data_IF_239050072114
#
_entry.id   IF_239050072114
#
_cell.length_a   1.000
_cell.length_b   1.000
_cell.length_c   1.000
_cell.angle_alpha   90.00
_cell.angle_beta   90.00
_cell.angle_gamma   90.00
#
_symmetry.space_group_name_H-M   'P 1'
#
loop_
_entity.id
_entity.type
_entity.pdbx_description
1 polymer ?
#
# COMPACT_ATOMS: atom_id res chain seq x y z
N UNK A 1 34.73 9.43 -10.54
CA UNK A 1 35.29 8.37 -11.39
C UNK A 1 34.37 7.17 -11.01
N UNK A 2 33.28 6.64 -11.75
CA UNK A 2 32.41 5.49 -11.65
C UNK A 2 33.33 4.15 -10.86
N UNK A 3 33.51 3.84 -9.71
CA UNK A 3 34.15 2.62 -9.86
C UNK A 3 33.49 1.18 -10.79
N UNK A 4 34.37 0.69 -11.25
CA UNK A 4 34.15 -0.80 -12.36
C UNK A 4 34.11 -1.68 -10.98
N UNK A 5 32.89 -2.16 -11.43
CA UNK A 5 31.98 -3.74 -10.61
C UNK A 5 33.17 -4.46 -11.66
N UNK A 6 34.19 -5.35 -10.82
CA UNK A 6 34.96 -6.40 -11.37
C UNK A 6 35.18 -8.03 -10.90
N UNK A 7 33.88 -7.79 -10.03
CA UNK A 7 33.84 -9.28 -8.67
C UNK A 7 32.70 -9.82 -9.28
N UNK A 8 32.26 -11.03 -9.74
CA UNK A 8 31.18 -11.64 -10.55
C UNK A 8 30.41 -12.50 -8.82
N UNK A 9 29.74 -12.64 -8.70
CA UNK A 9 28.83 -13.79 -7.82
C UNK A 9 27.98 -14.55 -8.47
N UNK A 10 27.98 -15.52 -8.75
CA UNK A 10 27.45 -17.06 -9.29
C UNK A 10 26.56 -17.64 -8.39
N UNK A 11 25.42 -17.89 -8.51
CA UNK A 11 24.37 -18.30 -7.86
C UNK A 11 23.76 -19.98 -8.33
N UNK A 12 23.57 -20.60 -7.80
CA UNK A 12 22.80 -21.63 -8.33
C UNK A 12 21.54 -21.81 -7.39
N UNK A 13 20.36 -22.04 -8.63
CA UNK A 13 19.17 -21.54 -8.14
C UNK A 13 18.45 -23.17 -8.74
N UNK A 14 17.44 -23.39 -7.64
CA UNK A 14 16.39 -24.09 -8.83
C UNK A 14 15.39 -23.53 -9.63
N UNK A 15 14.40 -23.95 -10.18
CA UNK A 15 13.56 -23.29 -11.53
C UNK A 15 12.52 -22.60 -10.37
N UNK A 16 11.72 -23.42 -9.27
CA UNK A 16 10.66 -22.42 -8.28
C UNK A 16 11.25 -21.44 -7.52
N UNK A 17 13.06 -21.39 -6.99
CA UNK A 17 13.54 -20.19 -6.64
C UNK A 17 13.64 -19.22 -7.50
N UNK A 18 14.39 -19.38 -8.74
CA UNK A 18 14.33 -18.25 -9.80
C UNK A 18 12.69 -17.51 -10.11
N UNK A 19 11.45 -18.63 -10.13
CA UNK A 19 10.33 -18.16 -10.31
C UNK A 19 10.18 -17.59 -9.00
N UNK A 20 9.95 -17.74 -7.89
CA UNK A 20 9.45 -16.56 -6.83
C UNK A 20 10.80 -15.16 -6.44
N UNK A 21 12.02 -15.55 -7.06
CA UNK A 21 12.90 -14.72 -7.43
C UNK A 21 12.40 -13.47 -8.19
N UNK A 22 11.64 -14.00 -9.29
CA UNK A 22 11.16 -12.77 -10.14
C UNK A 22 9.76 -12.11 -9.78
N UNK A 23 9.02 -13.02 -9.37
CA UNK A 23 7.83 -12.09 -8.77
C UNK A 23 8.10 -11.58 -7.61
N UNK A 24 9.10 -11.80 -6.71
CA UNK A 24 9.56 -10.61 -5.85
C UNK A 24 10.73 -9.35 -6.43
N UNK A 25 10.81 -9.36 -7.25
CA UNK A 25 12.01 -8.42 -8.28
C UNK A 25 10.77 -7.34 -8.14
N UNK A 26 11.25 -5.70 -7.25
CA UNK A 26 10.76 -4.93 -7.78
C UNK A 26 11.47 -3.83 -8.38
N UNK A 27 11.49 -4.25 -9.72
CA UNK A 27 11.73 -3.14 -10.76
C UNK A 27 13.42 -3.43 -10.74
N UNK A 28 14.00 -2.71 -12.05
CA UNK A 28 15.61 -3.10 -12.22
C UNK A 28 15.55 -4.96 -12.68
N UNK A 29 16.90 -5.36 -12.73
CA UNK A 29 17.37 -6.29 -13.06
C UNK A 29 17.57 -7.02 -11.76
N UNK A 30 17.24 -8.56 -12.23
CA UNK A 30 17.28 -8.65 -11.20
C UNK A 30 19.26 -9.59 -9.97
N UNK A 31 20.19 -8.87 -11.02
CA UNK A 31 21.11 -8.57 -10.23
C UNK A 31 21.61 -7.50 -9.16
N UNK A 32 20.62 -6.39 -9.87
CA UNK A 32 20.77 -4.97 -9.48
C UNK A 32 19.59 -5.50 -7.83
N UNK A 33 18.25 -6.01 -8.12
CA UNK A 33 17.55 -6.55 -6.66
C UNK A 33 18.47 -7.33 -5.76
N UNK A 34 19.07 -7.99 -5.84
CA UNK A 34 19.58 -9.58 -5.57
C UNK A 34 21.02 -8.39 -4.56
N UNK A 35 21.32 -7.25 -5.12
CA UNK A 35 22.69 -6.73 -4.64
C UNK A 35 21.64 -5.48 -3.38
N UNK A 36 20.46 -5.21 -3.82
CA UNK A 36 20.11 -3.83 -2.51
C UNK A 36 19.88 -5.43 -1.71
N UNK A 37 19.06 -6.19 -2.05
CA UNK A 37 18.78 -7.28 -0.69
C UNK A 37 19.82 -7.39 -0.35
N UNK A 38 20.92 -7.82 -0.69
CA UNK A 38 22.21 -8.57 -0.18
C UNK A 38 23.11 -7.29 0.60
N UNK A 39 23.24 -6.31 0.32
CA UNK A 39 24.01 -4.94 0.92
C UNK A 39 22.71 -4.50 2.31
N UNK A 40 21.55 -5.05 2.25
CA UNK A 40 20.81 -4.65 3.58
C UNK A 40 19.81 -3.06 3.19
N UNK A 41 20.00 -3.23 1.87
CA UNK A 41 18.77 -1.83 1.33
C UNK A 41 17.57 -2.52 1.28
N UNK A 42 16.69 -2.50 2.54
CA UNK A 42 15.43 -2.97 2.95
C UNK A 42 14.86 -2.18 1.30
N UNK A 43 14.04 -2.74 0.26
CA UNK A 43 13.28 -2.50 -0.82
C UNK A 43 12.05 -2.06 0.21
N UNK A 44 12.24 -0.69 0.35
CA UNK A 44 11.09 0.03 0.72
C UNK A 44 9.78 -0.59 0.29
N UNK A 45 9.47 -1.64 0.51
CA UNK A 45 7.85 -1.83 -0.29
C UNK A 45 6.86 -0.04 -0.14
N UNK A 46 7.03 0.51 -1.48
CA UNK A 46 6.44 1.86 -1.41
C UNK A 46 4.69 1.83 -0.96
N UNK A 47 4.87 2.21 -0.13
CA UNK A 47 2.84 1.71 0.52
C UNK A 47 2.53 2.67 -0.68
N UNK A 48 1.03 1.71 -0.99
CA UNK A 48 0.64 1.80 -1.87
C UNK A 48 0.43 3.83 -2.09
N UNK A 49 0.70 4.22 -3.46
CA UNK A 49 0.79 6.19 -3.06
C UNK A 49 -0.77 6.12 -2.66
N UNK A 50 -1.92 5.51 -3.09
CA UNK A 50 -3.59 5.48 -3.13
C UNK A 50 -3.65 5.08 -1.57
N UNK A 51 -3.23 4.24 -0.92
CA UNK A 51 -3.11 4.13 0.49
C UNK A 51 -2.69 5.36 0.92
N UNK A 52 -1.34 5.55 0.93
CA UNK A 52 -0.99 7.14 2.22
C UNK A 52 -1.81 8.60 1.25
N UNK A 53 -2.61 8.31 0.61
CA UNK A 53 -3.47 9.56 0.24
C UNK A 53 -4.69 9.06 0.99
N UNK A 54 -5.27 7.82 0.69
CA UNK A 54 -6.53 7.44 1.63
C UNK A 54 -6.28 8.16 3.55
N UNK A 55 -4.99 7.56 4.00
CA UNK A 55 -4.58 7.97 5.13
C UNK A 55 -4.62 9.49 5.38
N UNK A 56 -3.89 10.09 4.72
CA UNK A 56 -4.24 11.44 4.30
C UNK A 56 -5.87 12.20 4.46
N UNK A 57 -6.64 11.81 3.73
CA UNK A 57 -7.81 11.75 3.86
C UNK A 57 -8.57 12.08 5.19
N UNK A 58 -7.86 10.57 5.44
CA UNK A 58 -8.81 10.13 6.98
C UNK A 58 -8.08 11.16 8.03
N UNK A 59 -7.13 11.16 7.82
CA UNK A 59 -6.56 12.26 8.93
C UNK A 59 -6.51 13.76 8.86
N UNK A 60 -7.09 14.16 7.88
CA UNK A 60 -7.98 15.74 7.33
C UNK A 60 -9.45 15.45 8.02
N UNK A 61 -10.07 14.11 7.51
CA UNK A 61 -11.01 14.22 8.21
C UNK A 61 -11.22 14.25 9.78
N UNK A 62 -10.48 13.66 10.54
CA UNK A 62 -10.54 13.46 11.76
C UNK A 62 -9.96 14.86 12.78
N UNK A 63 -9.14 15.82 11.71
CA UNK A 63 -8.68 17.24 12.26
C UNK A 63 -10.15 18.21 12.01
N UNK A 64 -10.51 17.88 11.21
CA UNK A 64 -11.71 18.38 11.11
C UNK A 64 -13.15 18.45 11.86
N UNK A 65 -12.94 17.28 12.21
CA UNK A 65 -13.87 16.90 13.73
C UNK A 65 -13.77 17.44 14.83
N UNK A 66 -12.07 17.44 15.23
CA UNK A 66 -11.45 17.53 16.00
C UNK A 66 -11.59 19.48 16.37
N UNK A 67 -11.36 20.02 15.16
CA UNK A 67 -11.59 20.98 15.55
C UNK A 67 -13.14 21.51 15.10
N UNK A 68 -13.91 20.82 14.91
CA UNK A 68 -15.46 21.67 14.81
C UNK A 68 -15.84 21.16 16.10
N UNK A 69 -15.30 20.13 16.91
CA UNK A 69 -15.58 19.88 18.50
C UNK A 69 -15.07 20.52 19.65
N UNK A 70 -13.88 21.33 19.12
CA UNK A 70 -13.34 22.32 19.57
C UNK A 70 -13.62 23.84 19.37
N UNK A 71 -13.81 23.95 18.33
CA UNK A 71 -14.24 25.83 18.27
C UNK A 71 -16.04 25.98 18.09
N UNK A 72 -16.69 25.06 18.07
CA UNK A 72 -18.10 25.21 18.37
C UNK A 72 -18.55 24.37 19.33
N UNK A 73 -18.94 24.63 20.49
CA UNK A 73 -19.39 23.90 21.83
C UNK A 73 -20.96 22.95 21.27
N UNK A 74 -21.23 23.39 21.09
CA UNK A 74 -22.44 22.50 19.86
C UNK A 74 -22.46 22.23 18.62
N UNK A 75 -21.75 21.36 17.88
CA UNK A 75 -21.86 20.56 16.80
C UNK A 75 -22.85 19.61 16.73
N UNK A 76 -24.06 20.33 16.11
CA UNK A 76 -25.41 19.86 15.90
C UNK A 76 -25.49 18.28 15.79
N UNK A 77 -25.91 17.73 16.69
CA UNK A 77 -25.84 16.40 16.51
C UNK A 77 -26.38 15.34 16.07
N UNK A 78 -27.53 15.90 14.94
CA UNK A 78 -28.20 16.11 13.46
C UNK A 78 -27.13 15.69 12.26
N UNK A 79 -26.80 16.66 12.71
CA UNK A 79 -25.26 16.53 11.78
C UNK A 79 -23.77 15.32 11.72
N UNK A 80 -23.79 15.69 12.46
CA UNK A 80 -22.58 14.52 13.34
C UNK A 80 -23.55 13.29 13.14
N UNK A 81 -24.42 13.05 13.13
CA UNK A 81 -24.94 11.72 12.93
C UNK A 81 -25.55 11.43 11.13
N UNK A 82 -25.86 12.30 10.64
CA UNK A 82 -25.54 12.67 8.88
C UNK A 82 -24.26 11.73 8.50
N UNK A 83 -23.08 13.06 9.14
CA UNK A 83 -21.35 12.45 8.79
C UNK A 83 -21.44 10.78 9.12
N UNK A 84 -21.97 10.73 10.40
CA UNK A 84 -21.59 8.87 10.60
C UNK A 84 -21.76 7.86 9.71
N UNK A 85 -23.45 8.40 9.65
CA UNK A 85 -24.13 7.33 8.33
C UNK A 85 -22.97 7.37 7.14
N UNK A 86 -23.28 8.73 6.67
CA UNK A 86 -22.30 8.76 5.32
C UNK A 86 -21.10 7.99 5.16
N UNK A 87 -20.44 8.16 6.35
CA UNK A 87 -19.30 7.17 6.61
C UNK A 87 -19.15 5.76 6.63
N UNK A 88 -20.43 5.53 7.18
CA UNK A 88 -20.54 3.96 7.25
C UNK A 88 -20.66 3.50 6.05
N UNK A 89 -21.73 4.28 5.00
CA UNK A 89 -21.90 3.57 3.86
C UNK A 89 -21.07 4.03 2.72
N UNK A 90 -19.67 4.84 3.03
CA UNK A 90 -18.88 4.60 1.86
C UNK A 90 -18.02 3.54 2.30
N UNK A 91 -17.93 3.10 3.73
CA UNK A 91 -16.87 1.66 3.83
C UNK A 91 -17.54 0.51 3.55
N UNK A 92 -19.04 0.26 3.85
CA UNK A 92 -19.51 -0.39 3.51
C UNK A 92 -19.44 -0.98 1.78
N UNK A 93 -19.49 0.04 0.96
CA UNK A 93 -19.19 0.43 -0.35
C UNK A 93 -17.59 -0.03 -0.87
N UNK A 94 -16.48 0.59 -0.28
CA UNK A 94 -15.40 0.10 -0.50
C UNK A 94 -15.12 -1.36 -0.18
N UNK A 95 -15.58 -2.09 1.02
CA UNK A 95 -15.71 -3.34 1.55
C UNK A 95 -16.02 -4.12 0.78
N UNK A 96 -17.34 -3.73 -0.16
CA UNK A 96 -17.80 -4.29 -1.04
C UNK A 96 -16.93 -4.21 -2.34
N UNK A 97 -16.19 -3.44 -2.89
CA UNK A 97 -15.46 -3.22 -3.76
C UNK A 97 -14.52 -4.03 -3.86
N UNK A 98 -13.52 -4.15 -2.51
CA UNK A 98 -12.81 -4.84 -2.27
C UNK A 98 -12.65 -6.26 -2.20
N UNK A 99 -14.07 -6.43 -2.15
CA UNK A 99 -14.42 -8.23 -1.81
C UNK A 99 -14.90 -8.42 -3.33
N UNK A 100 -15.17 -8.25 -4.08
CA UNK A 100 -15.23 -8.15 -5.69
C UNK A 100 -14.36 -8.40 -6.59
N UNK A 101 -13.19 -7.06 -6.52
CA UNK A 101 -12.09 -7.05 -6.78
C UNK A 101 -11.33 -8.60 -6.22
N UNK A 102 -11.40 -8.75 -4.84
CA UNK A 102 -10.68 -10.16 -4.81
C UNK A 102 -11.25 -11.80 -5.61
N UNK A 103 -12.44 -11.15 -6.11
CA UNK A 103 -13.53 -12.90 -6.23
C UNK A 103 -13.35 -12.48 -7.81
N UNK A 104 -12.66 -11.46 -8.59
CA UNK A 104 -12.67 -11.30 -9.56
C UNK A 104 -11.19 -11.72 -10.06
N UNK A 105 -10.20 -11.44 -8.73
CA UNK A 105 -8.71 -11.95 -9.39
C UNK A 105 -8.60 -13.96 -8.91
N UNK A 106 -9.66 -14.31 -8.07
CA UNK A 106 -9.46 -15.92 -7.81
C UNK A 106 -10.41 -16.49 -8.67
N UNK A 107 -11.48 -15.80 -9.66
CA UNK A 107 -11.65 -16.26 -11.32
C UNK A 107 -10.78 -16.39 -12.55
N UNK A 108 -9.66 -15.43 -12.11
CA UNK A 108 -8.83 -15.12 -13.48
C UNK A 108 -7.52 -15.94 -12.74
N UNK A 109 -7.10 -17.49 -12.08
CA UNK A 109 -6.21 -18.15 -11.26
C UNK A 109 -7.06 -19.58 -11.79
N UNK A 110 -7.86 -19.66 -12.24
CA UNK A 110 -8.81 -21.01 -12.70
C UNK A 110 -8.45 -20.81 -14.39
#
# INVERSE_FOLDING_TARGET
MATKRNREISIRVTDDELEKMKKRQSGGTLAGWLRELALGVVPTKKADPDLILTLGRIGSNLNQIARHANIEESLDAKVLREIEIIRGLINSLVDENIEQSIRENEKNDC
#
